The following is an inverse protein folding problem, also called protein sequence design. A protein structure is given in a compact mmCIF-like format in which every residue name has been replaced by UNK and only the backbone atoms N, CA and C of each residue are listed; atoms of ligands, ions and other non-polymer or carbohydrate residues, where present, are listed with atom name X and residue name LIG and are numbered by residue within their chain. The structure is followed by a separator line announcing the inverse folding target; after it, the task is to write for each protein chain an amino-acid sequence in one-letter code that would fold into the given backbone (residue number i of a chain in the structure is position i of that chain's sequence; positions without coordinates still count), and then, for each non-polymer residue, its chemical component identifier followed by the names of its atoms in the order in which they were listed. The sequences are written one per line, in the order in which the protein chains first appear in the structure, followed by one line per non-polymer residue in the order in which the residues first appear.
data_IF_979669983005
#
_entry.id   IF_979669983005
#
_cell.length_a   1.000
_cell.length_b   1.000
_cell.length_c   1.000
_cell.angle_alpha   90.00
_cell.angle_beta   90.00
_cell.angle_gamma   90.00
#
_symmetry.space_group_name_H-M   'P 1'
#
loop_
_entity.id
_entity.type
_entity.pdbx_description
1 polymer ?
#
# COMPACT_ATOMS: atom_id res chain seq x y z
N UNK A 1 2.07 1.95 17.76
CA UNK A 1 0.75 1.24 17.74
C UNK A 1 0.54 -0.05 18.05
N UNK A 2 1.41 -0.98 17.74
CA UNK A 2 1.89 -2.19 18.48
C UNK A 2 3.07 -1.63 20.08
N UNK A 3 2.53 -2.48 21.05
CA UNK A 3 2.20 -3.57 21.09
C UNK A 3 0.78 -3.44 21.72
N UNK A 4 0.25 -2.35 22.09
CA UNK A 4 -0.61 -1.74 22.41
C UNK A 4 -2.40 -1.85 21.57
N UNK A 5 -2.05 -2.22 20.43
CA UNK A 5 -3.40 -2.42 19.62
C UNK A 5 -4.13 -3.76 20.34
N UNK A 6 -6.01 -3.48 19.88
CA UNK A 6 -6.07 -4.88 20.25
C UNK A 6 -5.83 -5.86 18.85
N UNK A 7 -5.80 -6.93 18.97
CA UNK A 7 -5.61 -7.64 17.53
C UNK A 7 -7.35 -8.29 17.55
N UNK A 8 -7.97 -8.55 18.22
CA UNK A 8 -9.12 -8.96 18.52
C UNK A 8 -9.96 -7.78 17.86
N UNK A 9 -10.40 -7.55 17.04
CA UNK A 9 -11.49 -6.36 16.75
C UNK A 9 -11.27 -5.08 16.35
N UNK A 10 -9.91 -5.47 14.76
CA UNK A 10 -9.29 -4.35 13.89
C UNK A 10 -10.92 -2.98 13.59
N UNK A 11 -11.73 -3.45 13.74
CA UNK A 11 -12.64 -2.43 12.98
C UNK A 11 -12.58 -1.13 14.08
N UNK A 12 -12.81 -1.54 15.49
CA UNK A 12 -12.98 -0.79 16.55
C UNK A 12 -11.93 0.14 16.92
N UNK A 13 -10.38 -0.26 16.63
CA UNK A 13 -9.53 0.75 16.32
C UNK A 13 -9.24 1.61 15.73
N UNK A 14 -10.54 1.34 14.46
CA UNK A 14 -9.91 1.95 13.24
C UNK A 14 -9.78 3.63 13.41
N UNK A 15 -11.01 4.33 14.33
CA UNK A 15 -10.53 5.78 14.32
C UNK A 15 -9.70 6.02 14.84
N UNK A 16 -8.78 5.50 15.86
CA UNK A 16 -7.27 5.72 16.98
C UNK A 16 -6.44 5.64 16.17
N UNK A 17 -6.59 4.44 14.58
CA UNK A 17 -5.29 4.66 13.92
C UNK A 17 -5.15 5.45 12.94
N UNK A 18 -6.32 5.77 12.61
CA UNK A 18 -6.56 7.24 11.47
C UNK A 18 -5.81 8.73 12.39
N UNK A 19 -6.61 9.08 13.28
CA UNK A 19 -6.13 10.42 14.43
C UNK A 19 -4.70 10.10 14.41
N UNK A 20 -3.74 8.85 14.85
CA UNK A 20 -2.56 8.76 14.76
C UNK A 20 -1.66 8.92 13.57
N UNK A 21 -2.28 8.70 12.30
CA UNK A 21 -1.77 8.57 10.95
C UNK A 21 -2.06 10.25 10.76
N UNK A 22 -3.18 10.97 10.71
CA UNK A 22 -3.29 12.57 11.23
C UNK A 22 -1.93 13.02 11.79
N UNK A 23 -1.79 12.59 13.25
CA UNK A 23 -0.90 13.09 14.32
C UNK A 23 0.98 13.30 13.56
N UNK A 24 0.97 11.85 12.35
CA UNK A 24 2.31 12.27 11.74
C UNK A 24 2.40 12.28 10.37
N UNK A 25 1.52 12.51 9.93
CA UNK A 25 1.45 13.18 8.45
C UNK A 25 1.09 11.91 7.54
N UNK A 26 0.46 11.30 8.07
CA UNK A 26 0.82 9.66 7.23
C UNK A 26 -0.88 9.41 6.31
N UNK A 27 -0.99 9.54 5.33
CA UNK A 27 -2.12 9.64 5.00
C UNK A 27 -2.73 7.89 4.85
N UNK A 28 -3.42 8.24 5.53
CA UNK A 28 -4.40 7.26 5.84
C UNK A 28 -5.18 6.36 4.87
N UNK A 29 -4.92 5.06 4.16
CA UNK A 29 -5.72 4.49 2.84
C UNK A 29 -6.94 3.76 3.34
N UNK A 30 -7.87 3.92 2.91
CA UNK A 30 -8.95 3.11 2.80
C UNK A 30 -9.55 3.01 1.40
N UNK A 31 -9.08 1.86 1.12
CA UNK A 31 -9.98 0.70 0.06
C UNK A 31 -10.59 -0.42 0.22
N UNK A 32 -11.34 -0.40 -0.43
CA UNK A 32 -12.58 -1.65 -0.74
C UNK A 32 -11.22 -3.42 -0.83
N UNK A 33 -11.76 -4.15 -0.81
CA UNK A 33 -10.96 -5.39 -1.01
C UNK A 33 -11.20 -5.30 -2.78
N UNK A 34 -11.77 -4.81 -3.18
CA UNK A 34 -11.42 -4.91 -4.50
C UNK A 34 -11.15 -4.19 -4.96
N UNK A 35 -10.61 -2.64 -4.91
CA UNK A 35 -9.57 -1.82 -5.42
C UNK A 35 -8.34 -1.92 -4.86
N UNK A 36 -8.12 -2.50 -3.84
CA UNK A 36 -6.80 -3.37 -3.10
C UNK A 36 -6.33 -4.54 -3.81
N UNK A 37 -6.97 -5.39 -4.77
CA UNK A 37 -6.42 -6.27 -5.69
C UNK A 37 -6.35 -5.48 -7.15
N UNK A 38 -7.25 -4.94 -7.40
CA UNK A 38 -6.64 -4.09 -8.75
C UNK A 38 -5.56 -3.48 -8.98
N UNK A 39 -5.54 -2.78 -7.67
CA UNK A 39 -3.92 -1.85 -7.46
C UNK A 39 -2.82 -2.62 -7.40
N UNK A 40 -3.30 -3.67 -6.75
CA UNK A 40 -1.53 -5.20 -7.02
C UNK A 40 -1.35 -5.13 -8.28
N UNK A 41 -2.57 -5.29 -9.04
CA UNK A 41 -2.63 -6.13 -10.40
C UNK A 41 -1.64 -4.84 -11.30
N UNK A 42 -2.31 -3.32 -10.99
CA UNK A 42 -1.36 -2.44 -11.72
C UNK A 42 0.21 -2.25 -11.18
N UNK A 43 -0.26 -2.53 -9.86
CA UNK A 43 1.76 -2.07 -9.20
C UNK A 43 2.50 -3.49 -9.99
N UNK A 44 2.24 -4.40 -10.03
CA UNK A 44 2.43 -5.73 -11.10
C UNK A 44 3.15 -5.27 -12.32
N UNK A 45 2.21 -4.97 -13.35
CA UNK A 45 2.07 -4.36 -14.34
C UNK A 45 3.11 -3.41 -14.42
N UNK A 46 3.51 -2.35 -14.14
CA UNK A 46 4.14 -1.16 -13.96
C UNK A 46 5.46 -1.73 -13.63
N UNK A 47 5.56 -2.47 -12.63
CA UNK A 47 7.03 -2.81 -12.63
C UNK A 47 7.50 -3.53 -13.82
N UNK A 48 6.69 -4.39 -14.38
CA UNK A 48 7.20 -5.50 -15.01
C UNK A 48 7.49 -4.32 -16.39
N UNK A 49 6.84 -3.72 -16.75
CA UNK A 49 7.23 -2.39 -17.55
C UNK A 49 8.82 -1.41 -17.62
N UNK A 50 8.54 -1.39 -16.15
CA UNK A 50 10.22 -0.58 -15.82
C UNK A 50 11.19 -2.05 -15.91
N UNK A 51 10.77 -3.28 -15.68
CA UNK A 51 12.16 -4.01 -15.86
C UNK A 51 12.45 -4.22 -16.87
N UNK A 52 11.39 -4.16 -18.02
CA UNK A 52 11.50 -4.47 -19.94
C UNK A 52 12.39 -3.43 -20.18
N UNK A 53 11.84 -2.11 -19.85
CA UNK A 53 12.51 -0.87 -20.44
C UNK A 53 13.84 -0.99 -20.29
N UNK A 54 14.16 -1.29 -18.49
CA UNK A 54 15.77 -1.25 -17.97
C UNK A 54 16.31 -2.45 -18.94
N UNK A 55 15.77 -3.43 -19.05
CA UNK A 55 16.62 -4.75 -19.73
C UNK A 55 16.95 -4.33 -21.32
N UNK A 56 15.74 -3.30 -22.25
CA UNK A 56 15.92 -2.97 -23.43
C UNK A 56 17.18 -2.13 -23.12
N UNK A 57 17.45 -0.75 -22.64
CA UNK A 57 18.23 0.02 -22.58
C UNK A 57 19.53 -0.55 -21.97
N UNK A 58 19.95 -1.76 -21.35
CA UNK A 58 21.26 -2.32 -20.84
C UNK A 58 21.55 -3.73 -22.48
N UNK A 59 20.70 -3.53 -22.82
CA UNK A 59 21.14 -3.88 -24.39
C UNK A 59 21.53 -3.40 -25.76
N UNK A 60 20.99 -2.28 -25.10
CA UNK A 60 21.40 -1.78 -26.36
C UNK A 60 22.70 -0.24 -26.53
N UNK A 61 23.19 -0.73 -24.95
CA UNK A 61 24.48 -0.29 -24.20
C UNK A 61 25.62 -0.86 -24.87
#
# INVERSE_FOLDING_TARGET
LFPTMPRHNLYKIQPLVQSLCKKHGIPYQMKTLSQSFIDIVKSLKHSGQLWEAALHAHHVS
#
